data_IF_088256313307
#
_entry.id   IF_088256313307
#
_cell.length_a   1.000
_cell.length_b   1.000
_cell.length_c   1.000
_cell.angle_alpha   90.00
_cell.angle_beta   90.00
_cell.angle_gamma   90.00
#
_symmetry.space_group_name_H-M   'P 1'
#
loop_
_entity.id
_entity.type
_entity.pdbx_description
1 polymer ?
#
# COMPACT_ATOMS: atom_id res chain seq x y z
N UNK A 1 18.51 -1.60 9.38
CA UNK A 1 19.08 -0.20 9.53
C UNK A 1 18.71 0.22 7.86
N UNK A 2 18.25 1.23 7.98
CA UNK A 2 18.43 2.06 6.10
C UNK A 2 19.78 2.98 5.98
N UNK A 3 20.17 3.12 4.76
CA UNK A 3 21.46 3.86 4.92
C UNK A 3 21.51 4.87 4.72
N UNK A 4 21.08 5.75 5.71
CA UNK A 4 21.13 6.94 5.64
C UNK A 4 22.31 7.45 6.49
N UNK A 5 23.59 7.66 6.07
CA UNK A 5 24.57 7.61 6.59
C UNK A 5 24.94 8.85 8.04
N UNK A 6 24.11 10.00 7.58
CA UNK A 6 24.69 11.28 8.45
C UNK A 6 23.82 10.46 9.96
N UNK A 7 22.56 9.85 9.95
CA UNK A 7 21.74 9.58 11.17
C UNK A 7 22.32 8.64 11.87
N UNK A 8 23.49 7.94 11.46
CA UNK A 8 24.66 7.24 12.46
C UNK A 8 25.73 8.13 12.67
N UNK A 9 26.00 9.34 12.26
CA UNK A 9 26.91 10.28 12.91
C UNK A 9 26.64 11.07 13.91
N UNK A 10 27.67 11.10 14.93
CA UNK A 10 27.90 11.75 15.99
C UNK A 10 27.18 13.31 16.23
N UNK A 11 27.51 13.84 14.69
CA UNK A 11 26.75 15.30 14.78
C UNK A 11 25.26 14.67 14.75
N UNK A 12 24.35 13.93 14.50
CA UNK A 12 22.73 13.47 14.70
C UNK A 12 22.81 13.57 16.25
N UNK A 13 23.24 12.30 16.66
CA UNK A 13 23.18 12.00 18.11
C UNK A 13 23.04 13.57 18.89
N UNK A 14 24.45 14.43 18.51
CA UNK A 14 24.26 15.63 19.51
C UNK A 14 23.72 16.21 19.31
N UNK A 15 22.77 16.69 18.16
CA UNK A 15 21.19 17.38 17.76
C UNK A 15 20.21 16.89 18.73
N UNK A 16 19.68 15.94 18.71
CA UNK A 16 19.03 14.55 19.82
C UNK A 16 19.29 15.10 20.54
N UNK A 17 20.59 15.14 21.24
CA UNK A 17 21.09 15.69 22.71
C UNK A 17 20.36 17.17 23.08
N UNK A 18 20.65 18.05 22.33
CA UNK A 18 20.66 18.99 22.25
C UNK A 18 18.94 19.66 22.67
N UNK A 19 18.02 18.81 21.69
CA UNK A 19 16.66 18.57 21.25
C UNK A 19 16.00 18.77 22.87
N UNK A 20 16.31 17.07 23.50
CA UNK A 20 15.76 16.79 24.66
C UNK A 20 16.18 17.46 25.95
N UNK A 21 17.55 18.45 25.93
CA UNK A 21 18.17 18.99 26.89
C UNK A 21 16.55 20.23 26.98
N UNK A 22 16.08 20.70 26.12
CA UNK A 22 15.45 21.66 25.85
C UNK A 22 16.36 23.06 25.32
N UNK A 23 18.08 22.80 24.99
CA UNK A 23 18.52 23.87 25.09
C UNK A 23 17.62 25.53 23.83
N UNK A 24 17.14 25.05 23.03
CA UNK A 24 16.11 26.02 22.51
C UNK A 24 14.60 26.17 22.98
N UNK A 25 14.46 25.47 23.74
CA UNK A 25 12.99 25.51 24.49
C UNK A 25 11.72 24.39 23.42
N UNK A 26 10.71 24.69 22.96
CA UNK A 26 9.86 24.16 22.36
C UNK A 26 10.40 24.08 21.03
N UNK A 27 10.45 23.11 20.31
CA UNK A 27 10.46 23.46 19.08
C UNK A 27 9.17 23.42 18.16
N UNK A 28 9.31 24.62 17.10
CA UNK A 28 7.97 24.97 16.81
C UNK A 28 8.16 24.48 15.08
N UNK A 29 9.52 25.23 14.39
CA UNK A 29 9.68 25.12 13.29
C UNK A 29 11.04 24.46 12.64
N UNK A 30 10.74 23.53 11.49
CA UNK A 30 11.55 22.81 11.25
C UNK A 30 12.13 23.21 9.82
N UNK A 31 13.16 23.85 9.12
CA UNK A 31 13.53 23.92 7.76
C UNK A 31 14.78 23.07 7.36
N UNK A 32 14.73 22.45 6.16
CA UNK A 32 15.81 21.30 5.89
C UNK A 32 15.87 22.00 3.77
N UNK A 33 17.00 21.55 3.68
CA UNK A 33 17.01 21.93 2.15
C UNK A 33 18.37 20.39 1.87
N UNK A 34 17.99 19.94 0.77
CA UNK A 34 18.95 19.14 0.21
C UNK A 34 18.97 19.35 -1.24
N UNK A 35 19.65 19.56 -2.14
CA UNK A 35 19.40 20.60 -3.72
C UNK A 35 20.92 20.35 -4.20
N UNK A 36 20.64 20.51 -5.45
CA UNK A 36 22.01 20.54 -6.16
C UNK A 36 22.01 20.87 -7.57
N UNK A 37 22.51 21.52 -8.38
CA UNK A 37 22.70 21.42 -9.84
C UNK A 37 23.73 20.57 -10.84
N UNK A 38 22.66 20.05 -11.28
CA UNK A 38 22.92 18.91 -12.31
C UNK A 38 22.36 19.12 -13.68
N UNK A 39 23.43 18.64 -14.64
CA UNK A 39 23.69 19.15 -15.93
C UNK A 39 22.21 18.40 -16.42
N UNK A 40 21.06 18.56 -16.69
CA UNK A 40 20.14 17.34 -18.02
C UNK A 40 20.28 16.50 -18.59
N UNK A 41 19.97 15.47 -18.67
CA UNK A 41 20.69 14.17 -18.83
C UNK A 41 19.49 12.83 -18.84
N UNK A 42 18.46 13.02 -19.67
CA UNK A 42 17.41 11.93 -19.72
C UNK A 42 17.65 10.49 -19.50
N UNK A 43 18.74 10.15 -19.98
CA UNK A 43 19.45 8.54 -19.66
C UNK A 43 20.24 8.57 -18.35
N UNK A 44 19.73 9.40 -17.55
CA UNK A 44 20.93 9.64 -16.37
C UNK A 44 19.92 9.47 -15.65
N UNK A 45 20.47 8.90 -14.06
CA UNK A 45 19.11 8.19 -13.23
C UNK A 45 18.89 8.81 -12.52
N UNK A 46 18.79 10.35 -12.08
CA UNK A 46 18.38 11.64 -11.48
C UNK A 46 17.09 12.01 -12.42
N UNK A 47 17.29 11.56 -13.42
CA UNK A 47 16.11 12.12 -14.82
C UNK A 47 15.76 11.02 -15.18
N UNK A 48 15.90 9.60 -14.83
CA UNK A 48 14.97 8.57 -15.03
C UNK A 48 13.81 8.14 -14.64
N UNK A 49 12.40 8.00 -14.99
CA UNK A 49 11.25 7.50 -14.32
C UNK A 49 11.42 6.38 -14.06
N UNK A 50 11.42 5.45 -14.60
CA UNK A 50 11.92 3.81 -14.37
C UNK A 50 12.85 3.58 -13.12
N UNK A 51 13.41 4.54 -12.95
CA UNK A 51 15.23 4.36 -11.81
C UNK A 51 14.03 4.87 -10.91
N UNK A 52 13.07 5.63 -10.57
CA UNK A 52 12.76 6.46 -9.49
C UNK A 52 13.59 7.97 -9.26
N UNK A 53 13.99 8.53 -10.31
CA UNK A 53 14.86 9.74 -10.71
C UNK A 53 13.47 10.79 -9.78
N UNK A 54 14.17 12.00 -9.77
CA UNK A 54 13.43 13.17 -9.17
C UNK A 54 14.55 13.94 -7.74
N UNK A 55 13.93 14.42 -7.62
CA UNK A 55 14.61 15.24 -5.58
C UNK A 55 14.01 14.71 -5.00
N UNK A 56 12.25 14.46 -4.68
CA UNK A 56 11.99 13.85 -3.39
C UNK A 56 12.39 12.59 -3.33
N UNK A 57 13.04 11.65 -4.20
CA UNK A 57 13.66 10.22 -3.74
C UNK A 57 14.73 10.08 -3.46
N UNK A 58 15.47 11.54 -4.43
CA UNK A 58 17.09 11.24 -4.73
C UNK A 58 17.55 11.60 -3.29
N UNK A 59 17.31 13.22 -3.19
CA UNK A 59 17.70 13.92 -1.93
C UNK A 59 17.01 14.94 -1.15
N UNK A 60 15.20 14.49 -1.48
CA UNK A 60 14.10 14.92 -0.19
C UNK A 60 13.62 14.10 0.54
N UNK A 61 14.22 12.83 0.82
CA UNK A 61 14.30 12.01 1.44
C UNK A 61 15.14 12.18 3.06
N UNK A 62 16.32 12.69 2.46
CA UNK A 62 16.94 13.47 3.93
C UNK A 62 16.28 14.25 4.36
N UNK A 63 15.95 15.23 4.10
CA UNK A 63 14.57 17.08 4.59
C UNK A 63 14.40 15.93 5.77
N UNK A 64 13.31 15.37 4.22
CA UNK A 64 11.77 14.42 4.98
C UNK A 64 12.34 13.78 6.46
N UNK A 65 13.69 12.94 6.37
CA UNK A 65 14.00 12.00 7.22
C UNK A 65 14.32 12.34 8.88
N UNK A 66 15.04 13.81 8.68
CA UNK A 66 15.67 14.61 9.22
C UNK A 66 14.38 15.68 10.48
N UNK A 67 13.00 16.00 9.75
CA UNK A 67 12.66 16.62 10.20
C UNK A 67 11.45 15.64 11.20
N UNK A 68 11.37 14.07 10.47
CA UNK A 68 10.54 13.20 10.86
C UNK A 68 11.19 12.84 12.53
N UNK A 69 12.50 12.83 12.40
CA UNK A 69 13.63 12.58 13.59
C UNK A 69 13.11 13.81 14.37
N UNK A 70 13.52 15.10 14.08
CA UNK A 70 13.37 16.21 15.26
C UNK A 70 12.27 16.16 15.88
N UNK A 71 10.66 16.58 15.00
CA UNK A 71 10.01 16.11 15.65
C UNK A 71 9.59 15.49 16.24
N UNK A 72 9.60 13.99 16.02
CA UNK A 72 9.75 12.84 17.32
C UNK A 72 10.60 13.12 18.93
N UNK A 73 11.40 13.51 18.65
CA UNK A 73 12.68 13.85 19.78
C UNK A 73 11.85 15.04 20.50
N UNK A 74 11.23 16.06 19.94
CA UNK A 74 10.59 17.02 20.40
C UNK A 74 9.40 16.24 21.04
N UNK A 75 8.74 15.70 20.74
CA UNK A 75 7.52 14.68 21.23
C UNK A 75 7.72 13.66 22.20
N UNK A 76 9.17 13.67 22.53
CA UNK A 76 9.89 12.87 23.37
C UNK A 76 9.46 11.00 22.67
N UNK A 77 9.79 11.30 21.65
CA UNK A 77 9.88 9.85 21.01
C UNK A 77 10.77 10.17 20.03
N UNK A 78 11.43 8.55 19.58
CA UNK A 78 12.82 8.45 18.29
C UNK A 78 12.22 9.15 17.08
N UNK A 79 10.46 9.11 16.43
CA UNK A 79 10.39 10.19 15.67
C UNK A 79 9.14 9.97 15.61
N UNK A 80 8.54 10.89 14.53
CA UNK A 80 7.16 11.56 14.07
C UNK A 80 6.52 11.16 13.04
N UNK A 81 5.57 10.87 13.15
CA UNK A 81 4.40 10.79 11.31
C UNK A 81 4.12 11.98 11.52
N UNK A 82 3.94 12.72 10.04
CA UNK A 82 3.23 13.69 10.14
C UNK A 82 1.53 13.88 9.93
N UNK A 83 1.34 14.42 10.52
CA UNK A 83 -0.47 14.52 10.21
C UNK A 83 -0.74 14.85 8.41
N UNK A 84 -0.07 16.01 7.86
CA UNK A 84 -0.36 16.65 6.92
C UNK A 84 1.05 16.23 6.45
N UNK A 85 0.91 16.76 4.71
CA UNK A 85 1.69 16.78 4.03
C UNK A 85 1.16 17.61 2.73
N UNK A 86 1.54 19.32 2.49
CA UNK A 86 1.15 19.71 1.30
C UNK A 86 2.43 20.11 0.06
N UNK A 87 2.52 20.18 -0.57
CA UNK A 87 3.60 20.00 -1.57
C UNK A 87 3.31 20.80 -2.86
N UNK A 88 4.50 21.15 -3.41
CA UNK A 88 4.58 21.73 -4.83
C UNK A 88 5.34 21.58 -5.83
N UNK A 89 5.56 21.32 -6.71
CA UNK A 89 7.14 21.32 -7.63
C UNK A 89 7.35 21.49 -8.92
N UNK A 90 8.09 21.65 -9.38
CA UNK A 90 8.39 21.46 -10.97
C UNK A 90 8.70 20.54 -11.30
N UNK A 91 7.79 19.77 -13.00
CA UNK A 91 7.73 18.56 -13.09
C UNK A 91 8.50 18.76 -14.37
N UNK A 92 9.77 18.10 -14.65
CA UNK A 92 10.97 18.21 -15.94
C UNK A 92 9.97 17.25 -16.93
N UNK A 93 11.28 17.40 -18.51
CA UNK A 93 10.63 16.63 -19.54
C UNK A 93 10.10 15.30 -19.18
N UNK A 94 10.99 14.71 -18.78
CA UNK A 94 10.60 13.32 -18.08
C UNK A 94 9.50 12.99 -17.44
N UNK A 95 8.59 14.26 -16.52
CA UNK A 95 7.70 13.56 -16.13
C UNK A 95 8.52 13.53 -14.65
N UNK A 96 9.21 13.25 -13.72
CA UNK A 96 9.58 13.62 -12.92
C UNK A 96 9.69 15.34 -11.86
N UNK A 97 10.27 14.75 -10.66
CA UNK A 97 10.01 16.56 -9.79
C UNK A 97 11.71 16.64 -10.40
N UNK A 98 11.86 17.77 -10.80
CA UNK A 98 13.16 18.84 -10.60
C UNK A 98 13.84 19.30 -9.52
N UNK A 99 12.55 20.06 -9.17
CA UNK A 99 12.44 20.26 -7.57
C UNK A 99 11.26 20.08 -7.04
N UNK A 100 11.07 20.53 -5.96
CA UNK A 100 10.28 20.14 -5.10
C UNK A 100 10.34 21.39 -3.79
N UNK A 101 9.41 21.56 -2.98
CA UNK A 101 8.91 22.26 -1.40
C UNK A 101 8.21 21.38 -1.12
N UNK A 102 7.72 21.22 0.12
CA UNK A 102 6.82 20.63 1.11
C UNK A 102 6.80 21.41 2.70
N UNK A 103 5.27 21.54 2.49
CA UNK A 103 5.04 21.86 4.47
C UNK A 103 4.67 20.67 5.15
N UNK A 104 5.06 20.37 6.53
CA UNK A 104 4.46 18.93 6.78
C UNK A 104 3.17 19.88 8.14
N UNK A 105 2.80 19.14 8.81
CA UNK A 105 2.31 19.41 10.13
C UNK A 105 2.82 18.19 10.74
N UNK A 106 3.07 18.13 11.95
CA UNK A 106 3.14 17.03 13.38
C UNK A 106 2.62 17.09 13.91
N UNK A 107 2.26 15.91 15.26
CA UNK A 107 1.43 16.00 16.25
C UNK A 107 2.29 17.24 17.47
N UNK A 108 1.73 17.68 18.19
CA UNK A 108 2.04 19.08 18.85
C UNK A 108 2.28 19.89 17.93
N UNK A 109 1.93 20.18 17.19
CA UNK A 109 2.04 21.33 16.33
C UNK A 109 3.34 21.90 15.37
N UNK A 110 3.67 20.57 15.84
CA UNK A 110 5.82 22.04 15.06
C UNK A 110 4.98 21.35 12.99
N UNK A 111 5.55 22.57 12.71
CA UNK A 111 5.30 22.65 11.14
C UNK A 111 7.05 22.58 10.86
N UNK A 112 7.36 22.05 9.58
CA UNK A 112 8.32 21.53 8.83
C UNK A 112 8.13 22.00 7.45
N UNK A 113 9.47 23.02 6.75
CA UNK A 113 9.40 22.83 5.41
C UNK A 113 10.49 22.21 4.89
N UNK A 114 10.30 22.17 3.63
CA UNK A 114 11.32 21.35 3.23
C UNK A 114 11.83 21.61 1.83
N UNK A 115 12.62 21.31 1.02
CA UNK A 115 13.03 21.71 0.09
C UNK A 115 14.09 20.83 -0.55
N UNK A 116 14.08 20.52 -1.89
CA UNK A 116 14.97 19.83 -2.71
C UNK A 116 14.92 19.67 -4.29
N UNK A 117 15.85 19.68 -4.78
CA UNK A 117 16.04 19.38 -6.34
C UNK A 117 16.82 19.00 -7.10
N UNK A 118 17.14 18.61 -8.05
CA UNK A 118 17.98 17.88 -9.26
C UNK A 118 18.92 19.19 -9.84
N UNK A 119 18.18 20.05 -10.15
CA UNK A 119 18.35 21.23 -11.25
C UNK A 119 18.17 22.01 -10.57
N UNK A 120 18.64 22.74 -9.15
CA UNK A 120 18.58 24.09 -8.59
C UNK A 120 19.23 23.58 -7.39
N UNK A 121 20.20 24.60 -7.82
CA UNK A 121 21.51 25.20 -6.36
C UNK A 121 20.55 26.08 -5.31
N UNK A 122 20.39 25.29 -4.30
CA UNK A 122 19.64 25.62 -2.93
C UNK A 122 20.87 25.65 -1.58
N UNK A 123 20.63 26.01 -0.33
CA UNK A 123 21.46 25.96 0.52
C UNK A 123 21.05 24.01 1.24
N UNK A 124 22.54 23.91 1.56
CA UNK A 124 22.17 22.60 1.99
C UNK A 124 22.34 22.62 3.20
N UNK A 125 21.14 23.13 4.02
CA UNK A 125 21.23 23.17 5.85
C UNK A 125 19.72 22.28 6.48
N UNK A 126 19.94 22.55 7.35
CA UNK A 126 19.22 22.15 8.78
C UNK A 126 19.38 23.59 9.57
N UNK A 127 17.82 24.07 9.89
CA UNK A 127 17.62 24.80 11.18
C UNK A 127 16.15 24.70 11.60
N UNK A 128 16.45 24.81 13.03
CA UNK A 128 15.68 24.20 13.70
C UNK A 128 15.38 25.27 14.89
N UNK A 129 13.92 25.95 14.69
CA UNK A 129 13.51 27.15 15.75
C UNK A 129 12.76 27.02 16.79
N UNK A 130 13.03 27.13 18.13
CA UNK A 130 12.27 27.07 19.07
C UNK A 130 11.56 28.26 19.91
N UNK A 131 11.14 27.94 21.29
CA UNK A 131 10.48 28.95 21.97
C UNK A 131 11.64 29.98 22.49
N UNK A 132 12.91 29.16 22.33
CA UNK A 132 14.08 30.28 23.24
C UNK A 132 15.29 30.38 22.44
N UNK A 133 15.21 30.04 21.31
CA UNK A 133 16.65 29.55 20.21
C UNK A 133 16.39 28.99 19.39
N UNK A 134 17.66 29.26 18.56
CA UNK A 134 17.21 28.26 17.26
C UNK A 134 18.96 27.45 17.03
N UNK A 135 18.73 25.84 16.32
CA UNK A 135 20.03 25.61 15.71
C UNK A 135 20.00 25.99 14.00
N UNK A 136 21.81 25.92 13.67
CA UNK A 136 22.19 26.06 12.22
C UNK A 136 22.92 24.78 12.35
N UNK A 137 22.56 23.56 11.42
CA UNK A 137 23.64 22.91 10.79
C UNK A 137 23.81 22.92 9.62
N UNK A 138 25.12 23.29 9.44
CA UNK A 138 25.62 24.37 8.24
C UNK A 138 25.87 23.19 6.88
N UNK A 139 26.24 21.58 7.51
CA UNK A 139 26.85 20.17 6.74
C UNK A 139 26.01 19.01 7.10
N UNK A 140 24.60 19.06 7.25
CA UNK A 140 24.03 17.82 7.80
C UNK A 140 23.86 16.82 7.04
N UNK A 141 24.25 16.57 5.74
CA UNK A 141 24.22 15.33 5.19
C UNK A 141 25.57 14.61 4.86
N UNK A 142 26.72 15.19 4.62
CA UNK A 142 27.70 14.38 4.43
C UNK A 142 28.88 15.22 5.65
N UNK A 143 28.75 15.62 6.71
CA UNK A 143 29.19 15.84 7.99
C UNK A 143 31.12 15.31 8.17
N UNK A 144 32.01 16.14 7.88
CA UNK A 144 33.21 15.75 8.18
C UNK A 144 34.00 15.60 6.66
N UNK A 145 32.93 15.26 5.74
CA UNK A 145 33.63 15.04 4.35
C UNK A 145 34.79 15.70 3.45
N UNK A 146 34.40 17.43 4.07
CA UNK A 146 35.27 18.29 3.01
C UNK A 146 36.55 18.27 3.92
N UNK A 147 36.83 18.10 4.98
CA UNK A 147 38.11 17.67 6.03
C UNK A 147 37.56 18.69 7.00
N UNK A 148 36.43 19.42 7.23
CA UNK A 148 35.93 20.29 8.25
C UNK A 148 35.18 19.43 9.82
N UNK A 149 35.60 19.75 10.58
CA UNK A 149 35.09 19.13 11.80
C UNK A 149 33.38 19.48 11.42
N UNK A 150 32.75 18.67 12.02
CA UNK A 150 31.03 18.46 11.59
C UNK A 150 30.96 19.83 12.92
N UNK A 151 29.24 20.78 12.62
CA UNK A 151 29.39 21.71 13.45
C UNK A 151 27.78 22.11 13.72
N UNK A 152 27.43 22.22 14.89
CA UNK A 152 26.39 22.88 15.05
C UNK A 152 26.16 24.40 15.91
N UNK A 153 25.68 25.19 15.09
CA UNK A 153 25.19 26.33 15.66
C UNK A 153 24.53 26.81 16.63
N UNK A 154 24.58 27.26 17.72
CA UNK A 154 23.43 27.27 18.76
C UNK A 154 23.36 28.87 18.83
N UNK A 155 22.13 29.29 18.58
CA UNK A 155 21.90 31.06 18.90
C UNK A 155 20.90 30.92 20.23
N UNK A 156 21.07 31.07 21.12
CA UNK A 156 19.59 31.83 21.84
C UNK A 156 19.67 33.07 22.46
N UNK A 157 18.31 33.16 23.50
CA UNK A 157 17.55 33.95 22.84
C UNK A 157 18.21 35.16 23.85
N UNK A 158 18.48 34.82 25.54
CA UNK A 158 19.57 35.08 26.79
C UNK A 158 20.81 34.85 26.38
N UNK A 159 21.42 34.91 24.87
CA UNK A 159 22.97 34.59 24.85
C UNK A 159 23.24 35.95 23.38
N UNK A 160 24.19 36.69 23.92
CA UNK A 160 24.39 37.88 23.00
C UNK A 160 25.13 37.30 21.35
N UNK A 161 26.16 36.22 21.65
CA UNK A 161 26.30 35.55 20.47
C UNK A 161 26.10 34.20 20.86
N UNK A 162 25.99 33.74 19.03
CA UNK A 162 25.92 32.36 18.69
C UNK A 162 27.06 31.79 19.67
N UNK A 163 27.10 30.29 19.79
CA UNK A 163 28.10 29.40 20.06
C UNK A 163 28.37 28.35 18.87
N UNK A 164 29.24 27.80 18.48
CA UNK A 164 29.38 26.88 17.67
C UNK A 164 29.76 25.62 18.71
N UNK A 165 29.17 24.36 18.24
CA UNK A 165 29.59 22.68 18.94
C UNK A 165 30.21 22.07 17.94
N UNK A 166 31.45 22.09 18.05
CA UNK A 166 32.40 21.00 16.84
C UNK A 166 32.18 19.92 17.58
N UNK A 167 31.84 19.03 16.47
CA UNK A 167 31.87 17.63 16.83
C UNK A 167 32.66 16.27 16.08
N UNK A 168 33.65 16.07 16.53
CA UNK A 168 34.29 15.18 16.10
C UNK A 168 34.20 13.87 15.63
N UNK A 169 34.55 13.54 14.57
CA UNK A 169 33.87 12.14 13.99
C UNK A 169 34.90 11.06 14.24
N UNK A 170 34.83 9.81 14.31
CA UNK A 170 35.94 9.03 14.55
C UNK A 170 36.61 8.20 13.30
N UNK A 171 35.67 8.47 12.13
CA UNK A 171 35.95 8.01 11.14
C UNK A 171 35.09 8.73 10.17
N UNK A 172 35.21 8.74 8.55
CA UNK A 172 34.54 8.97 7.17
C UNK A 172 33.27 8.32 7.78
N UNK A 173 31.87 9.30 7.40
CA UNK A 173 30.47 9.34 8.02
C UNK A 173 30.05 7.94 6.83
N UNK A 174 30.79 7.42 6.19
CA UNK A 174 30.21 5.91 5.60
C UNK A 174 30.99 5.00 6.56
N UNK A 175 32.09 5.05 7.07
CA UNK A 175 32.62 3.91 8.18
C UNK A 175 31.88 3.60 9.45
N UNK A 176 31.27 5.08 9.88
CA UNK A 176 30.39 5.03 10.71
C UNK A 176 29.35 4.49 10.67
N UNK A 177 28.52 4.84 9.70
CA UNK A 177 27.46 4.02 8.99
C UNK A 177 27.89 2.15 9.20
N UNK A 178 28.70 1.61 8.54
CA UNK A 178 28.94 0.17 8.66
C UNK A 178 29.35 -0.28 9.97
N UNK A 179 29.85 0.90 10.79
CA UNK A 179 29.92 0.62 12.52
C UNK A 179 28.88 0.30 13.22
N UNK A 180 28.05 1.24 13.01
CA UNK A 180 26.71 1.34 14.01
C UNK A 180 25.54 0.01 12.73
N UNK A 181 25.52 -0.70 11.46
CA UNK A 181 25.22 -1.55 11.39
C UNK A 181 26.11 -2.59 11.73
N UNK A 182 26.74 -2.93 12.14
CA UNK A 182 27.84 -4.34 12.68
C UNK A 182 27.29 -4.43 13.94
N UNK A 183 27.22 -2.91 14.65
CA UNK A 183 26.66 -3.12 15.98
C UNK A 183 25.51 -3.67 16.61
N UNK A 184 24.27 -3.65 15.41
CA UNK A 184 22.99 -3.42 15.12
C UNK A 184 23.02 -5.09 15.04
N UNK A 185 23.81 -5.75 14.62
CA UNK A 185 23.41 -7.45 14.34
C UNK A 185 22.91 -7.92 15.44
N UNK A 186 23.67 -7.93 16.27
CA UNK A 186 22.86 -8.84 17.25
C UNK A 186 21.72 -8.23 17.97
N UNK A 187 21.48 -7.19 18.03
CA UNK A 187 20.24 -6.55 18.57
C UNK A 187 18.99 -7.01 17.46
N UNK A 188 19.20 -6.97 15.71
CA UNK A 188 17.96 -7.17 14.89
C UNK A 188 17.98 -5.55 14.18
N UNK A 189 17.95 -4.72 15.42
CA UNK A 189 17.58 -3.19 14.70
C UNK A 189 18.68 -2.84 15.15
N UNK A 190 18.93 -1.67 14.46
CA UNK A 190 19.72 -0.31 14.81
C UNK A 190 19.15 0.90 15.75
N UNK A 191 19.78 1.26 16.48
CA UNK A 191 18.90 2.29 17.92
C UNK A 191 18.78 3.70 17.15
N UNK A 192 17.83 4.21 17.35
CA UNK A 192 18.58 5.56 17.35
C UNK A 192 19.30 6.42 17.42
N UNK A 193 19.68 6.96 16.89
CA UNK A 193 19.12 7.97 15.87
C UNK A 193 19.02 6.97 14.61
N UNK A 194 19.88 6.21 14.31
CA UNK A 194 19.89 5.42 12.65
C UNK A 194 18.44 4.84 12.86
N UNK A 195 18.19 4.81 11.30
CA UNK A 195 16.88 4.26 10.88
C UNK A 195 16.63 3.18 11.13
N UNK A 196 16.07 2.74 11.90
CA UNK A 196 15.18 2.04 11.97
C UNK A 196 14.09 0.89 11.32
N UNK A 197 13.61 -0.11 11.04
CA UNK A 197 12.32 -0.59 10.22
C UNK A 197 11.21 0.15 10.24
N UNK A 198 10.76 0.69 11.10
CA UNK A 198 9.96 1.23 11.83
C UNK A 198 9.96 3.23 11.05
N UNK A 199 11.20 3.46 11.17
CA UNK A 199 11.20 5.06 10.92
C UNK A 199 11.57 4.39 9.24
N UNK A 200 12.20 3.85 8.83
CA UNK A 200 12.28 3.80 6.93
C UNK A 200 10.81 3.27 6.40
N UNK A 201 9.95 2.79 6.81
CA UNK A 201 8.95 2.73 6.40
C UNK A 201 8.03 3.81 6.58
N UNK A 202 8.01 4.70 7.64
CA UNK A 202 7.31 5.61 7.86
C UNK A 202 7.87 6.75 7.11
N UNK A 203 9.02 6.88 6.84
CA UNK A 203 9.78 7.94 6.03
C UNK A 203 9.34 7.76 4.57
N UNK A 204 9.33 6.28 4.22
CA UNK A 204 8.94 5.83 2.47
C UNK A 204 7.11 6.47 2.19
N UNK A 205 6.39 6.27 3.81
CA UNK A 205 4.96 6.58 3.82
C UNK A 205 4.88 8.28 3.59
N UNK A 206 5.55 8.84 3.89
CA UNK A 206 5.40 10.40 3.94
C UNK A 206 6.15 10.68 2.83
N UNK A 207 7.40 10.40 1.92
CA UNK A 207 7.49 10.34 0.87
C UNK A 207 6.47 10.06 -0.74
N UNK A 208 5.96 9.33 -0.01
CA UNK A 208 4.90 8.78 -0.46
C UNK A 208 4.05 9.99 -1.01
N UNK A 209 3.39 10.18 0.48
CA UNK A 209 2.57 11.46 0.51
C UNK A 209 2.85 12.89 -0.11
N UNK A 210 4.31 13.06 -0.31
CA UNK A 210 4.43 14.26 -0.52
C UNK A 210 4.06 13.92 -2.02
N UNK A 211 4.99 13.41 -3.08
CA UNK A 211 4.76 12.47 -4.16
C UNK A 211 3.54 12.55 -4.65
N UNK A 212 2.18 12.15 -3.57
CA UNK A 212 0.94 12.46 -4.13
C UNK A 212 0.42 13.71 -4.04
N UNK A 213 0.93 14.17 -3.15
CA UNK A 213 0.25 15.91 -3.17
C UNK A 213 0.76 16.66 -4.60
N UNK A 214 1.61 16.42 -5.14
CA UNK A 214 2.38 16.34 -6.30
C UNK A 214 1.89 16.08 -8.05
N UNK A 215 0.98 14.87 -7.74
CA UNK A 215 0.50 13.62 -8.41
C UNK A 215 1.53 13.16 -9.04
N UNK A 216 2.60 13.31 -8.69
CA UNK A 216 3.83 12.05 -9.30
C UNK A 216 3.72 10.64 -9.16
N UNK A 217 3.52 9.94 -9.95
CA UNK A 217 3.66 8.69 -10.66
C UNK A 217 4.22 8.11 -11.29
N UNK A 218 5.15 7.29 -10.97
CA UNK A 218 6.39 6.61 -11.53
C UNK A 218 5.66 5.34 -12.81
N UNK A 219 6.74 5.26 -13.64
CA UNK A 219 5.86 4.13 -14.59
C UNK A 219 5.33 2.56 -14.12
N UNK A 220 6.23 2.21 -12.97
CA UNK A 220 5.72 1.17 -12.44
C UNK A 220 4.53 1.00 -11.57
N UNK A 221 4.05 2.37 -11.33
CA UNK A 221 3.19 2.26 -10.32
C UNK A 221 2.19 2.63 -11.44
N UNK A 222 1.84 2.54 -12.48
CA UNK A 222 0.66 3.20 -13.04
C UNK A 222 0.05 1.66 -13.27
N UNK A 223 -1.41 1.75 -13.57
CA UNK A 223 -2.07 0.65 -13.52
C UNK A 223 -1.66 -0.54 -14.87
N UNK A 224 -1.02 0.12 -16.45
CA UNK A 224 -0.55 -0.69 -17.29
C UNK A 224 0.65 -1.42 -17.30
N UNK A 225 1.19 -0.86 -15.84
CA UNK A 225 3.03 -1.60 -15.93
C UNK A 225 2.72 -2.83 -15.49
N UNK A 226 3.52 -3.51 -15.82
CA UNK A 226 3.51 -4.99 -15.48
C UNK A 226 3.86 -5.13 -14.03
N UNK A 227 3.32 -5.87 -13.25
CA UNK A 227 3.38 -5.65 -11.54
C UNK A 227 4.59 -6.51 -11.55
N UNK A 228 6.02 -5.43 -10.61
CA UNK A 228 7.22 -6.23 -10.30
C UNK A 228 6.92 -7.42 -9.35
N UNK A 229 7.78 -8.77 -9.50
CA UNK A 229 7.01 -9.60 -8.55
C UNK A 229 7.93 -9.42 -7.63
N UNK A 230 6.96 -9.22 -6.49
CA UNK A 230 7.71 -9.29 -5.12
C UNK A 230 8.75 -9.65 -4.72
N UNK A 231 9.20 -10.87 -4.93
CA UNK A 231 10.53 -11.76 -5.52
C UNK A 231 10.86 -11.86 -6.55
N UNK A 232 12.27 -11.81 -6.84
CA UNK A 232 12.64 -12.27 -8.13
C UNK A 232 12.80 -13.68 -8.57
N UNK A 233 11.75 -14.34 -7.75
CA UNK A 233 12.00 -15.52 -8.02
C UNK A 233 10.61 -16.32 -8.24
N UNK A 234 10.48 -16.82 -9.20
CA UNK A 234 8.82 -17.71 -9.80
C UNK A 234 7.67 -17.88 -8.20
N UNK A 235 6.56 -17.50 -8.56
CA UNK A 235 5.80 -17.27 -7.32
C UNK A 235 5.45 -18.79 -6.95
N UNK A 236 5.68 -19.49 -5.58
CA UNK A 236 5.53 -20.67 -5.45
C UNK A 236 5.46 -21.07 -4.15
N UNK A 237 4.60 -21.94 -3.43
CA UNK A 237 4.05 -22.11 -1.94
C UNK A 237 5.19 -22.17 -1.29
N UNK A 238 5.40 -21.11 -0.38
CA UNK A 238 6.84 -21.27 0.46
C UNK A 238 6.49 -22.42 1.55
N UNK A 239 7.84 -23.19 1.64
CA UNK A 239 7.78 -24.38 2.21
C UNK A 239 8.15 -23.99 3.81
N UNK A 240 7.25 -24.39 4.64
CA UNK A 240 7.87 -24.47 6.39
C UNK A 240 6.92 -22.71 6.63
N UNK A 241 6.50 -23.09 8.31
CA UNK A 241 6.26 -21.80 8.95
C UNK A 241 4.91 -21.45 9.46
N UNK A 242 3.91 -22.26 9.01
CA UNK A 242 2.50 -21.90 9.42
C UNK A 242 1.62 -22.98 9.43
N UNK A 243 0.39 -23.32 9.77
CA UNK A 243 -0.40 -24.50 9.87
C UNK A 243 -1.12 -24.19 8.53
N UNK A 244 -0.90 -25.56 7.76
CA UNK A 244 -1.22 -25.67 6.08
C UNK A 244 -2.37 -25.17 5.86
N UNK A 245 -2.35 -24.66 4.45
CA UNK A 245 -3.94 -24.47 4.09
C UNK A 245 -4.57 -25.49 3.99
N UNK A 246 -5.84 -25.40 4.12
CA UNK A 246 -6.70 -26.36 3.89
C UNK A 246 -7.51 -26.05 2.34
N UNK A 247 -8.13 -27.03 1.50
CA UNK A 247 -8.27 -26.78 0.60
C UNK A 247 -10.10 -27.55 0.76
N UNK A 248 -10.67 -26.83 -0.34
CA UNK A 248 -11.86 -27.69 -0.35
C UNK A 248 -12.21 -28.10 -2.34
N UNK A 249 -13.23 -29.02 -2.97
CA UNK A 249 -13.73 -28.83 -4.23
C UNK A 249 -14.97 -27.80 -4.28
N UNK A 250 -15.09 -27.72 -5.56
CA UNK A 250 -16.00 -26.72 -5.65
C UNK A 250 -16.46 -27.69 -7.02
N UNK A 251 -18.45 -27.70 -6.94
CA UNK A 251 -18.77 -28.51 -8.39
C UNK A 251 -18.59 -28.66 -9.98
N UNK A 252 -17.58 -29.17 -9.99
CA UNK A 252 -17.39 -29.34 -11.72
C UNK A 252 -15.77 -28.45 -11.72
N UNK A 253 -15.05 -28.26 -10.71
CA UNK A 253 -13.64 -28.17 -10.53
C UNK A 253 -12.82 -29.12 -10.10
N UNK A 254 -11.90 -29.69 -10.66
CA UNK A 254 -10.74 -29.92 -9.61
C UNK A 254 -10.04 -29.69 -9.39
N UNK A 255 -9.55 -27.71 -9.55
CA UNK A 255 -9.21 -27.22 -8.75
C UNK A 255 -8.98 -27.09 -7.28
N UNK A 256 -7.91 -27.24 -6.33
CA UNK A 256 -7.85 -26.86 -4.84
C UNK A 256 -8.51 -25.49 -4.68
N UNK A 257 -10.00 -25.49 -4.36
CA UNK A 257 -10.07 -24.19 -3.62
C UNK A 257 -9.77 -24.17 -2.06
N UNK A 258 -8.92 -22.89 -1.57
CA UNK A 258 -8.38 -22.74 -0.67
C UNK A 258 -9.02 -22.27 0.47
N UNK A 259 -9.40 -22.36 1.46
CA UNK A 259 -10.78 -22.36 2.63
C UNK A 259 -10.75 -21.18 3.25
N UNK A 260 -9.84 -20.62 2.83
CA UNK A 260 -9.54 -19.04 3.21
C UNK A 260 -9.82 -18.45 1.71
N UNK A 261 -10.36 -17.55 1.43
CA UNK A 261 -10.82 -16.56 0.09
C UNK A 261 -10.43 -15.43 0.51
N UNK A 262 -9.24 -14.51 -0.42
CA UNK A 262 -9.02 -13.30 -0.19
C UNK A 262 -9.99 -12.37 -1.65
N UNK A 263 -10.45 -11.72 -0.53
CA UNK A 263 -11.64 -10.52 -1.39
C UNK A 263 -10.83 -9.70 -2.21
N UNK A 264 -11.13 -8.53 -3.08
CA UNK A 264 -10.40 -7.93 -4.18
C UNK A 264 -11.11 -6.62 -4.54
N UNK A 265 -11.38 -6.45 -3.17
CA UNK A 265 -12.54 -4.80 -2.70
C UNK A 265 -11.64 -3.72 -2.29
N UNK A 266 -10.75 -3.76 -2.15
CA UNK A 266 -9.32 -2.82 -1.60
C UNK A 266 -8.33 -2.51 -2.14
N UNK A 267 -8.09 -3.46 -3.11
CA UNK A 267 -6.30 -3.07 -3.76
C UNK A 267 -6.58 -1.92 -4.89
N UNK A 268 -6.15 -1.13 -4.97
CA UNK A 268 -6.63 0.36 -6.21
C UNK A 268 -5.06 0.63 -7.02
N UNK A 269 -4.08 -0.10 -6.64
CA UNK A 269 -2.94 0.23 -7.48
C UNK A 269 -2.13 -1.11 -7.72
N UNK A 270 -1.26 -0.90 -8.79
CA UNK A 270 -0.89 -2.56 -8.71
C UNK A 270 0.31 -2.82 -7.73
N UNK A 271 1.18 -2.10 -7.12
CA UNK A 271 2.08 -2.29 -6.28
C UNK A 271 1.66 -2.85 -5.19
N UNK A 272 0.58 -2.37 -4.47
CA UNK A 272 -0.31 -3.19 -3.46
C UNK A 272 -0.93 -4.32 -3.53
N UNK A 273 -1.91 -4.12 -4.62
CA UNK A 273 -2.45 -5.43 -5.27
C UNK A 273 -1.22 -6.81 -5.02
N UNK A 274 0.02 -6.40 -5.89
CA UNK A 274 0.97 -7.63 -6.36
C UNK A 274 1.68 -7.92 -4.88
N UNK A 275 1.40 -7.22 -4.09
CA UNK A 275 2.02 -7.65 -2.44
C UNK A 275 1.62 -8.21 -1.91
N UNK A 276 0.09 -7.96 -2.18
CA UNK A 276 -1.29 -8.70 -1.34
C UNK A 276 -1.21 -10.38 -1.85
N UNK A 277 -1.40 -9.79 -3.17
CA UNK A 277 -1.57 -11.58 -4.11
C UNK A 277 -0.53 -12.67 -3.70
N UNK A 278 0.99 -11.83 -4.14
CA UNK A 278 1.97 -13.32 -3.92
C UNK A 278 2.20 -13.40 -2.68
N UNK A 279 1.77 -12.84 -1.75
CA UNK A 279 1.73 -13.31 -0.09
C UNK A 279 0.90 -13.93 0.30
N UNK A 280 -0.43 -13.86 -0.02
CA UNK A 280 -1.30 -14.76 0.12
C UNK A 280 -1.36 -16.12 -0.85
N UNK A 281 -1.25 -16.11 -2.15
CA UNK A 281 -0.56 -17.19 -2.84
C UNK A 281 0.49 -17.78 -2.55
N UNK A 282 1.58 -17.37 -1.80
CA UNK A 282 2.68 -18.09 -0.91
C UNK A 282 2.30 -18.85 0.07
N UNK A 283 1.73 -18.35 0.58
CA UNK A 283 0.64 -19.19 2.04
C UNK A 283 -0.42 -20.17 1.41
N UNK A 284 -0.16 -20.51 0.24
CA UNK A 284 -1.05 -21.88 -0.50
C UNK A 284 -2.66 -20.81 -0.74
N UNK A 285 -2.69 -19.78 -0.83
CA UNK A 285 -4.18 -19.31 -0.94
C UNK A 285 -4.11 -19.23 -2.95
N UNK A 286 -5.34 -20.12 -2.79
CA UNK A 286 -5.95 -20.44 -4.27
C UNK A 286 -6.74 -20.01 -4.56
N UNK A 287 -7.97 -19.06 -3.43
CA UNK A 287 -9.24 -18.99 -4.23
C UNK A 287 -9.11 -16.96 -4.35
N UNK A 288 -9.69 -16.32 -5.09
CA UNK A 288 -9.98 -15.33 -5.04
C UNK A 288 -11.60 -14.66 -5.56
N UNK A 289 -11.62 -13.74 -4.65
CA UNK A 289 -13.01 -13.13 -4.82
C UNK A 289 -13.15 -11.75 -5.12
N UNK A 290 -13.54 -11.34 -6.11
CA UNK A 290 -14.14 -10.18 -6.93
C UNK A 290 -15.59 -9.91 -7.19
N UNK A 291 -16.16 -8.69 -7.95
CA UNK A 291 -17.17 -8.08 -8.38
C UNK A 291 -16.89 -7.47 -9.33
N UNK A 292 -18.12 -7.47 -10.35
CA UNK A 292 -17.41 -6.67 -11.85
C UNK A 292 -17.46 -5.20 -11.00
N UNK A 293 -18.36 -4.94 -9.63
CA UNK A 293 -18.45 -3.36 -9.44
C UNK A 293 -17.14 -2.84 -8.44
N UNK A 294 -16.36 -3.63 -7.94
CA UNK A 294 -15.27 -3.65 -7.30
C UNK A 294 -13.95 -2.37 -7.69
N UNK A 295 -13.63 -1.28 -7.15
CA UNK A 295 -12.91 -0.32 -7.33
C UNK A 295 -13.29 0.42 -8.54
N UNK A 296 -14.97 0.20 -9.09
CA UNK A 296 -15.44 0.92 -10.06
C UNK A 296 -14.97 0.04 -11.55
N UNK A 297 -14.21 -1.15 -11.46
CA UNK A 297 -13.75 -2.46 -12.32
C UNK A 297 -12.48 -2.05 -12.51
N UNK A 298 -11.59 -1.33 -11.13
CA UNK A 298 -9.92 -1.67 -11.43
C UNK A 298 -9.65 -2.43 -10.70
N UNK A 299 -10.52 -3.30 -9.77
CA UNK A 299 -10.34 -4.60 -8.96
C UNK A 299 -9.96 -6.18 -9.80
N UNK A 300 -10.78 -5.96 -10.80
CA UNK A 300 -10.76 -6.78 -11.25
C UNK A 300 -9.37 -6.83 -12.70
N UNK A 301 -8.85 -5.76 -12.97
CA UNK A 301 -8.27 -5.60 -14.07
C UNK A 301 -6.93 -5.77 -13.52
N UNK A 302 -6.54 -5.20 -11.46
CA UNK A 302 -5.93 -5.61 -11.29
C UNK A 302 -5.50 -7.01 -11.10
N UNK A 303 -6.45 -7.96 -10.75
CA UNK A 303 -6.35 -9.24 -10.66
C UNK A 303 -6.13 -9.80 -11.72
N UNK A 304 -6.43 -9.95 -12.94
CA UNK A 304 -6.12 -10.02 -14.38
C UNK A 304 -4.98 -9.79 -14.99
N UNK A 305 -4.70 -8.48 -14.67
CA UNK A 305 -3.04 -8.46 -14.92
C UNK A 305 -1.72 -9.63 -13.86
N UNK A 306 -2.41 -9.30 -12.37
CA UNK A 306 -1.29 -10.32 -11.90
C UNK A 306 -1.69 -11.31 -12.47
N UNK A 307 -2.72 -12.32 -12.54
CA UNK A 307 -2.32 -14.21 -12.90
C UNK A 307 -2.32 -13.87 -14.15
N UNK A 308 -2.44 -12.95 -15.27
CA UNK A 308 -1.52 -13.01 -16.44
C UNK A 308 -0.34 -13.24 -15.90
N UNK A 309 -0.07 -12.05 -15.62
CA UNK A 309 1.60 -11.54 -15.37
C UNK A 309 2.42 -12.47 -14.79
N UNK A 310 2.00 -13.81 -13.82
CA UNK A 310 2.51 -14.57 -13.06
C UNK A 310 2.25 -15.82 -13.59
N UNK A 311 1.34 -15.85 -14.74
CA UNK A 311 1.10 -16.90 -15.52
C UNK A 311 0.27 -18.28 -14.46
N UNK A 312 -0.54 -18.00 -13.71
CA UNK A 312 -1.35 -18.25 -12.35
C UNK A 312 -2.39 -19.06 -12.37
N UNK A 313 -2.94 -19.09 -13.76
CA UNK A 313 -4.42 -18.88 -13.81
C UNK A 313 -5.04 -20.26 -13.78
N UNK A 314 -4.54 -21.57 -14.03
CA UNK A 314 -5.00 -22.74 -14.06
C UNK A 314 -5.04 -23.14 -12.49
N UNK A 315 -3.82 -22.93 -11.58
CA UNK A 315 -3.76 -23.19 -10.34
C UNK A 315 -4.34 -22.19 -9.28
N UNK A 316 -5.65 -21.31 -10.00
CA UNK A 316 -6.28 -20.41 -9.22
C UNK A 316 -7.93 -20.82 -9.53
N UNK A 317 -8.92 -20.41 -8.61
CA UNK A 317 -10.05 -20.23 -8.22
C UNK A 317 -10.60 -19.15 -8.66
N UNK A 318 -11.17 -18.38 -9.73
CA UNK A 318 -11.64 -17.24 -9.23
C UNK A 318 -13.12 -17.73 -9.31
N UNK A 319 -13.80 -16.10 -8.24
CA UNK A 319 -14.88 -16.34 -8.30
C UNK A 319 -15.45 -14.86 -8.53
N UNK A 320 -16.10 -14.85 -9.88
CA UNK A 320 -16.82 -13.12 -10.28
C UNK A 320 -18.18 -13.41 -9.76
N UNK A 321 -18.71 -11.96 -9.78
CA UNK A 321 -19.71 -11.14 -9.21
C UNK A 321 -20.72 -10.15 -9.98
N UNK A 322 -21.69 -10.79 -10.44
CA UNK A 322 -22.21 -9.09 -11.37
C UNK A 322 -23.92 -9.55 -10.71
N UNK A 323 -24.64 -8.66 -11.78
CA UNK A 323 -26.38 -8.36 -11.47
C UNK A 323 -26.33 -7.47 -10.11
N UNK A 324 -25.12 -6.58 -10.02
CA UNK A 324 -25.51 -5.74 -8.96
C UNK A 324 -26.28 -4.30 -8.76
N UNK A 325 -27.03 -4.06 -7.58
CA UNK A 325 -27.89 -2.97 -8.22
C UNK A 325 -27.02 -1.67 -8.69
N UNK A 326 -28.25 -1.11 -9.34
CA UNK A 326 -29.75 -1.33 -9.96
C UNK A 326 -29.83 -2.14 -10.51
N UNK A 327 -28.73 -2.42 -11.74
CA UNK A 327 -29.39 -3.28 -12.45
C UNK A 327 -28.69 -4.89 -12.48
N UNK A 328 -29.96 -5.25 -11.57
CA UNK A 328 -30.25 -6.53 -11.05
C UNK A 328 -31.20 -7.25 -12.28
N UNK A 329 -30.79 -8.00 -13.45
CA UNK A 329 -31.79 -8.39 -14.01
C UNK A 329 -30.75 -9.90 -15.13
N UNK A 330 -31.46 -10.41 -15.44
CA UNK A 330 -30.74 -11.40 -16.49
C UNK A 330 -30.10 -10.81 -18.03
N UNK A 331 -30.31 -9.96 -18.31
CA UNK A 331 -29.15 -8.99 -19.45
C UNK A 331 -28.23 -8.08 -18.96
N UNK A 332 -28.16 -8.03 -17.65
CA UNK A 332 -27.08 -7.28 -16.91
C UNK A 332 -26.40 -8.59 -16.40
N UNK A 333 -26.71 -9.54 -16.28
CA UNK A 333 -25.56 -10.96 -16.07
C UNK A 333 -24.66 -11.00 -17.17
N UNK A 334 -25.54 -11.79 -18.50
CA UNK A 334 -24.48 -11.34 -19.18
C UNK A 334 -23.28 -10.19 -20.04
N UNK A 335 -23.82 -9.20 -19.68
CA UNK A 335 -23.18 -7.96 -20.04
C UNK A 335 -21.86 -7.73 -19.11
N UNK A 336 -22.74 -7.70 -17.82
CA UNK A 336 -21.33 -7.89 -16.85
C UNK A 336 -20.45 -8.76 -16.69
N UNK A 337 -21.22 -10.15 -16.99
CA UNK A 337 -20.00 -11.24 -17.18
C UNK A 337 -18.34 -11.03 -18.05
N UNK A 338 -19.57 -10.34 -19.83
CA UNK A 338 -18.70 -10.21 -20.43
C UNK A 338 -17.47 -9.38 -20.11
N UNK A 339 -17.69 -8.22 -19.64
CA UNK A 339 -16.76 -7.18 -18.86
C UNK A 339 -16.37 -7.78 -17.92
N UNK A 340 -16.54 -8.08 -16.61
CA UNK A 340 -15.30 -9.37 -15.47
C UNK A 340 -14.56 -10.25 -17.21
N UNK A 341 -14.87 -11.21 -17.70
CA UNK A 341 -13.88 -12.01 -18.32
C UNK A 341 -12.75 -10.87 -18.88
N UNK A 342 -13.03 -9.99 -19.83
CA UNK A 342 -12.34 -8.87 -20.68
C UNK A 342 -11.66 -8.59 -19.49
N UNK A 343 -11.81 -7.80 -18.57
CA UNK A 343 -11.17 -7.22 -17.37
C UNK A 343 -10.34 -8.24 -16.57
N UNK A 344 -10.52 -9.83 -16.35
CA UNK A 344 -9.92 -10.89 -15.67
C UNK A 344 -8.79 -11.26 -16.51
N UNK A 345 -9.28 -11.12 -17.71
CA UNK A 345 -8.52 -11.46 -19.10
C UNK A 345 -8.07 -13.29 -18.91
N UNK A 346 -9.61 -13.58 -19.04
CA UNK A 346 -9.66 -14.97 -18.63
C UNK A 346 -10.84 -15.11 -19.90
N UNK A 347 -11.29 -16.41 -20.13
CA UNK A 347 -12.06 -16.66 -20.98
C UNK A 347 -13.40 -17.20 -19.94
N UNK A 348 -12.81 -17.74 -18.41
CA UNK A 348 -13.99 -17.94 -17.73
C UNK A 348 -13.65 -17.79 -15.91
N UNK A 349 -14.92 -17.53 -15.60
CA UNK A 349 -14.08 -17.65 -14.04
C UNK A 349 -14.84 -19.06 -13.31
N UNK A 350 -14.17 -19.55 -12.36
CA UNK A 350 -14.53 -20.77 -11.73
C UNK A 350 -15.87 -20.76 -11.27
N UNK A 351 -16.40 -19.94 -10.23
CA UNK A 351 -17.59 -19.37 -9.72
C UNK A 351 -18.31 -18.40 -10.31
N UNK A 352 -19.52 -17.80 -11.06
CA UNK A 352 -19.99 -16.27 -11.02
C UNK A 352 -21.60 -16.42 -9.62
N UNK A 353 -21.64 -15.22 -9.25
CA UNK A 353 -22.52 -15.39 -8.31
C UNK A 353 -23.46 -14.05 -8.86
N UNK A 354 -25.06 -14.31 -8.83
CA UNK A 354 -25.61 -13.07 -8.48
C UNK A 354 -25.25 -12.27 -7.34
N UNK A 355 -24.78 -10.73 -7.58
CA UNK A 355 -24.59 -10.33 -6.63
C UNK A 355 -25.58 -9.69 -5.74
N UNK A 356 -26.90 -9.65 -6.28
CA UNK A 356 -27.85 -8.83 -5.54
C UNK A 356 -29.08 -9.90 -5.79
N UNK A 357 -30.07 -9.71 -5.59
CA UNK A 357 -31.68 -10.83 -5.81
C UNK A 357 -32.51 -9.12 -6.20
N UNK A 358 -33.17 -9.44 -7.26
CA UNK A 358 -34.36 -8.56 -7.47
C UNK A 358 -35.66 -9.78 -8.00
N UNK A 359 -36.54 -9.39 -6.59
CA UNK A 359 -37.54 -10.37 -6.63
C UNK A 359 -38.87 -9.69 -7.23
N UNK A 360 -38.66 -8.69 -7.83
CA UNK A 360 -39.82 -8.40 -9.25
C UNK A 360 -39.48 -9.32 -10.58
N UNK A 361 -38.08 -9.88 -10.39
CA UNK A 361 -37.81 -11.21 -11.82
C UNK A 361 -37.92 -12.23 -11.40
N UNK A 362 -38.84 -12.98 -12.10
CA UNK A 362 -38.54 -14.95 -12.07
C UNK A 362 -37.51 -15.07 -11.71
N UNK A 363 -37.25 -16.18 -10.77
CA UNK A 363 -36.22 -16.73 -10.48
C UNK A 363 -35.49 -17.90 -11.69
N UNK A 364 -36.81 -18.32 -12.49
CA UNK A 364 -35.99 -18.88 -13.72
C UNK A 364 -35.74 -18.45 -14.89
N UNK A 365 -35.59 -16.73 -14.81
CA UNK A 365 -35.17 -15.94 -16.40
C UNK A 365 -33.20 -16.51 -15.74
N UNK A 366 -33.76 -16.30 -14.30
CA UNK A 366 -31.82 -15.73 -13.92
C UNK A 366 -31.40 -17.39 -14.33
N UNK A 367 -31.53 -18.09 -13.67
CA UNK A 367 -31.09 -19.60 -13.54
C UNK A 367 -31.24 -20.27 -15.15
N UNK A 368 -32.15 -19.63 -16.27
CA UNK A 368 -31.84 -19.88 -17.89
C UNK A 368 -30.47 -19.11 -18.09
N UNK A 369 -29.99 -17.94 -17.79
CA UNK A 369 -28.90 -17.31 -18.43
C UNK A 369 -27.98 -18.05 -17.83
N UNK A 370 -27.96 -17.96 -16.73
CA UNK A 370 -26.58 -19.01 -15.62
C UNK A 370 -26.09 -20.37 -16.33
N UNK A 371 -26.98 -20.89 -16.80
CA UNK A 371 -27.33 -21.93 -17.41
C UNK A 371 -26.52 -21.89 -18.67
N UNK A 372 -26.88 -20.98 -19.73
CA UNK A 372 -26.62 -20.60 -20.65
C UNK A 372 -24.96 -20.22 -20.50
N UNK A 373 -24.62 -19.56 -19.81
CA UNK A 373 -23.14 -19.51 -19.69
C UNK A 373 -22.11 -20.25 -19.19
N UNK A 374 -22.59 -21.50 -18.63
CA UNK A 374 -22.17 -22.23 -17.90
C UNK A 374 -22.18 -23.28 -18.92
N UNK A 375 -23.06 -23.67 -19.83
CA UNK A 375 -23.16 -24.62 -21.35
C UNK A 375 -21.69 -23.69 -22.05
N UNK A 376 -21.71 -22.75 -22.36
CA UNK A 376 -20.95 -21.85 -22.98
C UNK A 376 -19.32 -21.87 -22.77
N UNK A 377 -18.93 -22.37 -21.20
CA UNK A 377 -17.70 -22.88 -20.76
C UNK A 377 -17.29 -21.17 -20.04
N UNK A 378 -17.74 -20.37 -19.82
CA UNK A 378 -17.46 -19.08 -19.23
C UNK A 378 -17.56 -19.09 -17.77
N UNK A 379 -18.18 -20.10 -17.14
CA UNK A 379 -18.28 -20.37 -15.53
C UNK A 379 -18.25 -22.42 -15.59
N UNK A 380 -17.59 -22.52 -14.53
CA UNK A 380 -17.82 -23.53 -13.88
C UNK A 380 -18.99 -24.30 -13.16
N UNK A 381 -19.66 -22.98 -11.97
CA UNK A 381 -20.50 -23.12 -11.47
C UNK A 381 -21.00 -21.58 -11.11
N UNK A 382 -22.26 -21.38 -10.39
CA UNK A 382 -22.77 -20.70 -10.19
C UNK A 382 -23.28 -20.48 -8.78
N UNK A 383 -23.55 -19.44 -8.46
CA UNK A 383 -24.73 -19.52 -7.21
C UNK A 383 -25.31 -17.64 -7.25
N UNK A 384 -25.71 -17.56 -5.37
CA UNK A 384 -25.86 -15.97 -5.29
C UNK A 384 -25.27 -15.43 -3.88
N UNK A 385 -25.21 -14.37 -3.69
CA UNK A 385 -25.40 -13.31 -2.89
C UNK A 385 -25.86 -12.30 -2.50
N UNK A 386 -26.65 -12.11 -1.15
CA UNK A 386 -27.45 -11.90 -0.54
C UNK A 386 -29.09 -12.10 -1.34
N UNK A 387 -29.51 -13.52 -0.83
CA UNK A 387 -30.37 -13.81 -1.42
C UNK A 387 -30.83 -14.26 -0.44
N UNK A 388 -32.21 -14.13 0.05
CA UNK A 388 -33.30 -14.77 0.62
C UNK A 388 -33.29 -16.10 0.48
N UNK A 389 -33.11 -17.37 1.35
CA UNK A 389 -33.39 -18.63 1.36
C UNK A 389 -34.78 -19.03 0.72
N UNK A 390 -35.52 -18.45 1.33
CA UNK A 390 -37.10 -19.02 -0.37
C UNK A 390 -36.76 -18.47 -1.33
N UNK A 391 -35.95 -17.50 -2.33
CA UNK A 391 -35.41 -17.43 -3.37
C UNK A 391 -34.52 -18.36 -3.94
N UNK A 392 -33.41 -18.87 -3.10
CA UNK A 392 -32.73 -19.97 -3.19
C UNK A 392 -33.31 -20.97 -3.48
N UNK A 393 -34.06 -21.58 -2.74
CA UNK A 393 -34.70 -22.68 -3.06
C UNK A 393 -35.51 -22.77 -4.21
N UNK A 394 -36.53 -21.75 -4.04
CA UNK A 394 -37.16 -21.63 -5.49
C UNK A 394 -36.53 -21.30 -6.68
N UNK A 395 -35.37 -20.54 -6.51
CA UNK A 395 -34.41 -21.24 -8.03
C UNK A 395 -33.90 -22.42 -8.16
N UNK A 396 -33.52 -23.27 -7.11
CA UNK A 396 -32.81 -24.88 -7.36
C UNK A 396 -34.85 -25.25 -7.81
N UNK A 397 -35.35 -24.98 -6.98
CA UNK A 397 -36.88 -26.09 -7.37
C UNK A 397 -37.19 -26.10 -9.02
N UNK A 398 -36.83 -24.62 -9.54
CA UNK A 398 -37.18 -24.07 -10.78
C UNK A 398 -35.88 -25.08 -11.54
N UNK A 399 -35.17 -25.01 -11.53
CA UNK A 399 -33.52 -25.58 -11.77
C UNK A 399 -34.03 -27.48 -12.38
N UNK A 400 -34.35 -27.91 -10.66
CA UNK A 400 -34.56 -29.27 -11.08
C UNK A 400 -35.73 -29.59 -12.04
N UNK A 401 -36.94 -29.01 -11.63
CA UNK A 401 -37.84 -29.11 -12.69
C UNK A 401 -37.76 -29.19 -13.95
N UNK A 402 -36.49 -28.13 -14.79
CA UNK A 402 -36.49 -28.28 -15.93
C UNK A 402 -35.28 -28.68 -16.36
N UNK A 403 -34.52 -29.63 -15.63
CA UNK A 403 -33.58 -30.70 -15.83
C UNK A 403 -31.99 -30.00 -16.07
N UNK A 404 -32.00 -28.15 -15.64
CA UNK A 404 -30.95 -27.68 -15.49
C UNK A 404 -29.86 -27.67 -13.82
N UNK A 405 -29.17 -26.68 -13.77
CA UNK A 405 -27.86 -26.67 -12.68
C UNK A 405 -28.73 -25.41 -12.03
N UNK A 406 -28.70 -25.95 -10.85
CA UNK A 406 -29.28 -24.86 -9.37
C UNK A 406 -28.17 -24.02 -9.01
N UNK A 407 -28.43 -23.52 -8.18
CA UNK A 407 -27.33 -22.60 -7.07
C UNK A 407 -26.44 -23.56 -6.57
N UNK A 408 -25.07 -23.72 -6.75
CA UNK A 408 -24.23 -24.12 -5.72
C UNK A 408 -23.58 -24.03 -4.87
N UNK A 409 -23.61 -22.56 -4.48
CA UNK A 409 -22.97 -21.76 -3.72
C UNK A 409 -24.27 -20.36 -3.19
N UNK A 410 -23.74 -20.49 -1.99
CA UNK A 410 -24.15 -18.64 -1.61
C UNK A 410 -23.17 -18.23 -0.81
N UNK A 411 -23.16 -16.67 -0.86
CA UNK A 411 -22.21 -15.35 -0.35
C UNK A 411 -22.83 -14.96 0.45
N UNK A 412 -23.61 -14.97 1.45
CA UNK A 412 -24.67 -14.51 2.41
C UNK A 412 -23.54 -13.74 3.69
N UNK A 413 -23.43 -12.67 4.26
CA UNK A 413 -22.78 -12.64 5.15
C UNK A 413 -22.81 -13.07 6.04
N UNK A 414 -21.64 -13.73 6.89
CA UNK A 414 -21.48 -14.43 7.96
C UNK A 414 -20.55 -13.90 8.77
N UNK A 415 -20.57 -13.52 10.03
CA UNK A 415 -19.90 -13.32 11.17
C UNK A 415 -20.50 -13.93 12.39
N UNK A 416 -19.04 -13.38 13.57
CA UNK A 416 -19.04 -14.26 14.75
C UNK A 416 -20.37 -12.83 15.72
N UNK A 417 -20.03 -11.74 14.90
CA UNK A 417 -21.02 -11.03 15.49
C UNK A 417 -22.15 -10.52 14.74
N UNK A 418 -23.15 -10.44 15.72
CA UNK A 418 -24.49 -10.68 15.02
C UNK A 418 -24.43 -8.98 14.16
N UNK A 419 -24.88 -8.82 13.00
CA UNK A 419 -25.01 -7.48 12.36
C UNK A 419 -26.42 -7.30 12.45
N UNK A 420 -26.15 -5.81 13.38
CA UNK A 420 -27.59 -5.04 13.70
C UNK A 420 -28.09 -4.55 12.90
N UNK A 421 -27.15 -3.79 12.34
CA UNK A 421 -27.33 -3.26 11.01
C UNK A 421 -26.85 -3.34 9.91
N UNK A 422 -27.33 -3.30 8.16
CA UNK A 422 -26.21 -3.63 7.39
C UNK A 422 -24.93 -3.19 6.89
N UNK A 423 -24.14 -3.70 6.97
CA UNK A 423 -22.58 -3.20 6.26
C UNK A 423 -22.89 -2.18 5.48
N UNK A 424 -24.07 -2.70 4.31
CA UNK A 424 -23.96 -2.18 3.23
C UNK A 424 -25.36 -2.59 3.08
N UNK A 425 -26.21 -1.40 1.71
CA UNK A 425 -27.60 -1.67 1.34
C UNK A 425 -27.59 -2.56 1.10
N UNK A 426 -28.97 -3.78 1.31
CA UNK A 426 -29.30 -4.88 0.81
C UNK A 426 -28.46 -6.39 1.47
N UNK A 427 -27.47 -6.23 2.63
CA UNK A 427 -27.28 -7.34 2.99
C UNK A 427 -27.74 -8.36 3.56
N UNK A 428 -27.85 -9.36 3.38
CA UNK A 428 -28.28 -10.53 4.04
C UNK A 428 -27.22 -11.18 4.96
N UNK A 429 -27.67 -11.88 6.28
CA UNK A 429 -26.81 -11.70 7.41
C UNK A 429 -27.51 -13.46 7.07
N UNK A 430 -26.34 -14.65 7.58
CA UNK A 430 -26.44 -15.90 7.43
C UNK A 430 -26.11 -16.59 8.91
N UNK A 431 -25.80 -15.69 10.25
CA UNK A 431 -25.57 -15.55 11.96
C UNK A 431 -26.82 -16.23 12.32
N UNK A 432 -27.97 -16.26 11.93
CA UNK A 432 -29.16 -16.45 12.68
C UNK A 432 -29.36 -17.86 12.67
N UNK A 433 -30.35 -18.38 13.67
CA UNK A 433 -30.20 -20.05 14.12
C UNK A 433 -31.19 -20.84 12.90
N UNK A 434 -32.09 -19.84 11.93
CA UNK A 434 -32.54 -20.57 10.91
C UNK A 434 -31.49 -20.50 9.80
N UNK A 435 -30.83 -19.60 9.61
CA UNK A 435 -29.78 -19.39 8.25
C UNK A 435 -28.62 -20.26 8.39
N UNK A 436 -28.25 -20.40 9.41
CA UNK A 436 -27.13 -21.75 9.81
C UNK A 436 -27.83 -23.13 10.11
N UNK A 437 -29.08 -23.39 10.40
CA UNK A 437 -29.67 -24.79 10.22
C UNK A 437 -29.58 -25.02 8.90
N UNK A 438 -29.87 -24.44 7.94
CA UNK A 438 -30.45 -24.52 6.55
C UNK A 438 -29.13 -24.62 6.00
N UNK A 439 -28.25 -23.64 5.98
CA UNK A 439 -27.02 -24.34 5.64
C UNK A 439 -25.91 -25.50 5.79
N UNK A 440 -26.35 -26.16 7.08
CA UNK A 440 -25.47 -27.18 7.50
C UNK A 440 -26.47 -28.54 7.26
N UNK A 441 -27.56 -28.21 6.98
CA UNK A 441 -28.58 -29.34 5.73
C UNK A 441 -28.37 -29.47 3.84
N UNK A 442 -28.07 -28.19 3.92
CA UNK A 442 -27.76 -28.13 2.36
C UNK A 442 -26.30 -27.54 1.74
N UNK A 443 -25.65 -27.52 2.64
CA UNK A 443 -24.05 -26.69 1.99
C UNK A 443 -23.50 -27.42 2.58
#
# INVERSE_FOLDING_TARGET
>A
MEAFLYRCHPQTTRLVEIIREGVIGDVRVIQAGFSFHTTFNPQGRLFDPALGGGGILDVGCYPMSIARLIAGVAAGRDFAEPDEVLGAAQLGATGIDEWAVATLKFPGGVLAQLQTGVSVGGENVVRVFGSEGQLLIPSPWLPGRDGTPARIVVRRRDEAEPREIVIEAPADPYAVEADAFAAAIPAGVAPPPAMGPDDSLGNMRALDRWRAAIRLVYPAERLEAPPPPVRVRPLDVRKGGGPAMRYGRLPGSDKPASRLVMGVDNQRTMPHAAVMFDDFFERGGTTFDTAWQYGGGVCEELLGRWVEARGVREGLVIIGKGAHTPNCNPAAVTTQLFTSLERLRTEYVDLYLLHRDNPAIPVGEFIDVLNEHQRAGRMRAFGASNWSIERIEAANEYARSHGLAGFAVVSNNFSLARMVEPVWAGCIAASDTRSRAWFAETQ
#
